data_IF_434541895712
#
_entry.id   IF_434541895712
#
_cell.length_a   1.000
_cell.length_b   1.000
_cell.length_c   1.000
_cell.angle_alpha   90.00
_cell.angle_beta   90.00
_cell.angle_gamma   90.00
#
_symmetry.space_group_name_H-M   'P 1'
#
loop_
_entity.id
_entity.type
_entity.pdbx_description
1 polymer ?
#
# COMPACT_ATOMS: atom_id res chain seq x y z
N UNK A 1 15.58 30.41 -23.30
CA UNK A 1 14.58 30.14 -22.09
C UNK A 1 13.97 29.04 -23.02
N UNK A 2 13.98 27.75 -22.61
CA UNK A 2 13.67 26.61 -23.26
C UNK A 2 12.46 26.44 -22.58
N UNK A 3 11.19 26.60 -23.17
CA UNK A 3 9.48 25.99 -22.96
C UNK A 3 9.51 24.75 -22.03
N UNK A 4 9.69 24.82 -20.96
CA UNK A 4 8.91 22.64 -20.64
C UNK A 4 7.72 23.02 -21.27
N UNK A 5 7.58 22.29 -22.20
CA UNK A 5 6.25 22.32 -23.03
C UNK A 5 6.06 20.36 -23.00
N UNK A 6 6.04 19.84 -22.07
CA UNK A 6 5.82 18.15 -21.85
C UNK A 6 5.16 17.74 -20.54
N UNK A 7 5.05 18.98 -19.34
CA UNK A 7 4.51 18.37 -18.21
C UNK A 7 3.32 18.20 -17.90
N UNK A 8 1.95 18.35 -18.64
CA UNK A 8 1.08 18.51 -18.80
C UNK A 8 0.45 17.47 -19.82
N UNK A 9 0.78 16.52 -20.17
CA UNK A 9 -0.12 15.65 -20.63
C UNK A 9 0.44 13.93 -20.26
N UNK A 10 0.92 13.83 -19.04
CA UNK A 10 0.82 12.49 -18.74
C UNK A 10 0.52 12.88 -16.91
N UNK A 11 0.26 11.06 -16.80
CA UNK A 11 -0.70 10.72 -15.33
C UNK A 11 -2.14 11.39 -15.34
N UNK A 12 -2.93 10.92 -16.44
CA UNK A 12 -3.66 10.02 -15.98
C UNK A 12 -3.10 8.29 -16.50
N UNK A 13 -2.31 7.86 -15.58
CA UNK A 13 -2.07 6.12 -15.77
C UNK A 13 -3.13 5.70 -15.51
N UNK A 14 -4.06 5.62 -16.44
CA UNK A 14 -4.71 4.11 -16.96
C UNK A 14 -3.78 3.22 -16.24
N UNK A 15 -4.81 2.29 -15.44
CA UNK A 15 -3.61 1.28 -14.39
C UNK A 15 -3.25 0.06 -15.78
N UNK A 16 -3.06 -0.37 -15.44
CA UNK A 16 -2.59 -2.24 -16.76
C UNK A 16 -4.45 -2.54 -16.52
N UNK A 17 -4.77 -2.42 -17.79
CA UNK A 17 -6.11 -2.97 -18.66
C UNK A 17 -6.38 -4.37 -18.13
N UNK A 18 -6.29 -5.24 -17.47
CA UNK A 18 -6.99 -6.40 -16.93
C UNK A 18 -8.23 -6.84 -17.23
N UNK A 19 -8.35 -8.02 -18.46
CA UNK A 19 -9.67 -8.22 -19.31
C UNK A 19 -10.38 -8.95 -18.14
N UNK A 20 -11.79 -8.52 -18.20
CA UNK A 20 -12.89 -9.17 -17.83
C UNK A 20 -12.71 -10.46 -18.46
N UNK A 21 -12.66 -11.28 -18.00
CA UNK A 21 -13.03 -12.66 -19.00
C UNK A 21 -14.03 -13.24 -18.72
N UNK A 22 -15.00 -13.28 -19.81
CA UNK A 22 -16.17 -13.99 -19.14
C UNK A 22 -17.47 -12.98 -19.37
N UNK A 23 -17.08 -11.49 -19.15
CA UNK A 23 -18.28 -10.76 -18.81
C UNK A 23 -19.00 -10.38 -20.09
N UNK A 24 -19.87 -10.12 -19.78
CA UNK A 24 -21.25 -9.60 -21.15
C UNK A 24 -21.16 -7.47 -20.65
N UNK A 25 -21.76 -6.74 -21.63
CA UNK A 25 -21.97 -5.44 -20.89
C UNK A 25 -23.24 -5.21 -19.60
N UNK A 26 -24.14 -6.02 -20.28
CA UNK A 26 -25.13 -6.01 -19.09
C UNK A 26 -24.42 -6.39 -17.21
N UNK A 27 -23.56 -7.20 -17.22
CA UNK A 27 -23.19 -7.86 -16.03
C UNK A 27 -21.46 -6.60 -15.95
N UNK A 28 -20.89 -5.90 -16.37
CA UNK A 28 -20.51 -4.50 -16.60
C UNK A 28 -20.93 -3.50 -15.98
N UNK A 29 -22.49 -2.59 -16.72
CA UNK A 29 -23.47 -2.16 -15.78
C UNK A 29 -23.67 -2.44 -14.51
N UNK A 30 -24.02 -3.38 -14.27
CA UNK A 30 -24.45 -4.04 -12.63
C UNK A 30 -23.10 -3.82 -11.38
N UNK A 31 -22.23 -3.49 -12.22
CA UNK A 31 -20.82 -3.34 -11.32
C UNK A 31 -20.89 -2.01 -10.75
N UNK A 32 -21.08 -1.11 -11.69
CA UNK A 32 -21.36 0.46 -11.93
C UNK A 32 -22.11 0.85 -11.04
N UNK A 33 -23.59 0.00 -10.93
CA UNK A 33 -25.09 0.51 -10.78
C UNK A 33 -25.00 0.05 -8.94
N UNK A 34 -24.71 -1.15 -8.92
CA UNK A 34 -24.25 -1.84 -7.04
C UNK A 34 -23.19 -1.08 -6.10
N UNK A 35 -22.44 -0.43 -7.16
CA UNK A 35 -21.22 0.29 -6.40
C UNK A 35 -21.61 1.64 -5.88
N UNK A 36 -22.89 2.49 -6.93
CA UNK A 36 -23.41 3.33 -6.51
C UNK A 36 -23.41 4.34 -5.28
N UNK A 37 -23.81 3.28 -4.28
CA UNK A 37 -23.57 3.53 -3.04
C UNK A 37 -22.32 3.52 -2.06
N UNK A 38 -20.98 2.91 -2.79
CA UNK A 38 -20.20 2.33 -1.92
C UNK A 38 -19.37 4.01 -1.70
N UNK A 39 -18.73 3.81 -0.91
CA UNK A 39 -17.61 5.09 -0.52
C UNK A 39 -16.62 5.02 -1.60
N UNK A 40 -16.22 4.60 -2.51
CA UNK A 40 -15.40 4.11 -3.76
C UNK A 40 -16.41 3.46 -4.71
N UNK A 41 -17.10 4.06 -5.46
CA UNK A 41 -17.91 3.94 -6.59
C UNK A 41 -16.87 3.31 -7.76
N UNK A 42 -17.81 2.60 -8.43
CA UNK A 42 -16.74 1.75 -9.73
C UNK A 42 -17.21 2.97 -11.06
N UNK A 43 -16.47 3.51 -11.77
CA UNK A 43 -17.72 4.31 -12.69
C UNK A 43 -17.08 3.70 -14.07
N UNK A 44 -18.11 4.02 -15.37
CA UNK A 44 -17.64 3.58 -16.63
C UNK A 44 -16.22 4.61 -17.01
N UNK A 45 -15.50 4.39 -17.80
CA UNK A 45 -14.37 4.92 -18.27
C UNK A 45 -15.11 6.73 -18.18
N UNK A 46 -15.56 6.82 -19.66
CA UNK A 46 -15.83 7.84 -20.27
C UNK A 46 -16.56 8.87 -19.50
N UNK A 47 -17.22 8.80 -18.02
CA UNK A 47 -17.62 9.00 -17.00
C UNK A 47 -16.80 9.63 -16.19
N UNK A 48 -15.58 8.76 -16.17
CA UNK A 48 -14.29 8.97 -15.25
C UNK A 48 -13.47 10.15 -15.93
N UNK A 49 -13.24 10.19 -16.94
CA UNK A 49 -12.33 10.94 -18.31
C UNK A 49 -12.78 12.48 -18.03
N UNK A 50 -14.46 12.38 -17.96
CA UNK A 50 -15.20 13.69 -17.92
C UNK A 50 -14.74 14.53 -16.64
N UNK A 51 -14.97 13.94 -15.62
CA UNK A 51 -14.66 13.91 -14.00
C UNK A 51 -13.48 15.01 -13.84
N UNK A 52 -12.62 14.36 -14.52
CA UNK A 52 -11.46 14.84 -14.38
C UNK A 52 -10.87 15.91 -15.33
N UNK A 53 -11.91 16.46 -16.61
CA UNK A 53 -11.01 17.73 -17.54
C UNK A 53 -10.80 19.08 -16.77
N UNK A 54 -11.37 19.49 -15.24
CA UNK A 54 -11.35 20.30 -14.68
C UNK A 54 -10.54 20.31 -13.52
N UNK A 55 -9.67 19.10 -12.64
CA UNK A 55 -9.22 18.87 -11.69
C UNK A 55 -7.38 19.78 -11.66
N UNK A 56 -7.48 20.29 -9.99
CA UNK A 56 -6.49 20.92 -9.85
C UNK A 56 -5.51 19.81 -8.77
N UNK A 57 -4.47 19.45 -9.84
CA UNK A 57 -3.28 18.56 -9.77
C UNK A 57 -2.41 18.89 -8.55
N UNK A 58 -1.59 17.82 -7.97
CA UNK A 58 -0.48 18.63 -6.94
C UNK A 58 0.57 18.91 -7.39
N UNK A 59 0.45 18.59 -8.96
CA UNK A 59 2.18 18.54 -9.73
C UNK A 59 1.91 20.22 -9.07
N UNK A 60 1.01 21.09 -9.61
CA UNK A 60 1.04 22.34 -9.55
C UNK A 60 1.61 22.79 -8.25
N UNK A 61 1.63 21.92 -7.45
CA UNK A 61 1.79 22.65 -5.76
C UNK A 61 2.94 21.76 -4.96
N UNK A 62 3.57 20.81 -6.08
CA UNK A 62 5.13 20.67 -5.74
C UNK A 62 6.03 21.84 -5.95
N UNK A 63 6.48 22.21 -4.69
CA UNK A 63 7.47 22.88 -5.18
C UNK A 63 8.92 22.25 -5.08
N UNK A 64 9.69 22.32 -6.39
CA UNK A 64 11.00 21.45 -6.31
C UNK A 64 11.91 21.79 -4.84
N UNK A 65 11.43 22.14 -3.74
CA UNK A 65 12.14 22.37 -2.81
C UNK A 65 12.38 21.55 -2.06
N UNK A 66 13.30 20.22 -2.35
CA UNK A 66 13.25 19.38 -1.36
C UNK A 66 13.85 19.44 0.19
N UNK A 67 13.28 19.05 1.16
CA UNK A 67 13.75 19.55 2.10
C UNK A 67 15.21 19.13 3.20
N UNK A 68 15.58 17.44 2.49
CA UNK A 68 16.13 16.95 3.20
C UNK A 68 16.85 16.28 2.40
N UNK A 69 18.45 16.06 2.66
CA UNK A 69 19.70 15.10 1.78
C UNK A 69 18.92 13.46 2.47
N UNK A 70 18.50 12.72 1.01
CA UNK A 70 18.17 11.59 1.03
C UNK A 70 19.61 10.65 1.01
N UNK A 71 19.88 9.79 2.24
CA UNK A 71 20.76 8.99 2.36
C UNK A 71 20.07 7.77 1.80
N UNK A 72 20.74 6.90 1.45
CA UNK A 72 20.59 5.44 0.96
C UNK A 72 21.80 4.53 1.19
N UNK A 73 21.19 3.10 1.43
CA UNK A 73 22.22 2.05 1.27
C UNK A 73 21.63 1.20 0.88
N UNK A 74 22.23 0.16 -0.04
CA UNK A 74 22.34 -0.59 -0.87
C UNK A 74 22.52 -2.08 0.21
N UNK A 75 21.30 -2.92 0.23
CA UNK A 75 21.26 -4.30 0.64
C UNK A 75 21.83 -5.29 0.15
N UNK A 76 23.28 -5.86 0.37
CA UNK A 76 23.38 -7.12 -0.28
C UNK A 76 22.33 -7.91 -0.38
N UNK A 77 22.21 -8.53 -1.51
CA UNK A 77 21.51 -9.47 -0.98
C UNK A 77 19.74 -9.96 -0.88
N UNK A 78 19.16 -8.07 -1.16
CA UNK A 78 18.01 -8.16 -1.11
C UNK A 78 17.43 -7.84 -2.73
N UNK A 79 16.49 -8.82 -3.10
CA UNK A 79 16.13 -9.28 -4.62
C UNK A 79 15.01 -8.32 -4.46
N UNK A 80 13.38 -8.62 -3.67
CA UNK A 80 12.07 -8.01 -4.44
C UNK A 80 11.56 -7.54 -2.24
N UNK A 81 11.58 -6.07 -2.53
CA UNK A 81 11.80 -5.68 -0.89
C UNK A 81 9.80 -5.17 -1.19
N UNK A 82 9.36 -6.89 -0.86
CA UNK A 82 7.85 -6.25 -0.46
C UNK A 82 6.96 -6.09 0.95
N UNK A 83 7.71 -5.55 1.69
CA UNK A 83 7.54 -5.02 3.59
C UNK A 83 8.68 -4.94 3.70
N UNK A 84 8.23 -3.74 4.85
CA UNK A 84 9.29 -3.02 5.77
C UNK A 84 8.80 -2.76 7.24
N UNK A 85 8.89 -3.28 8.40
CA UNK A 85 9.07 -2.38 9.90
C UNK A 85 10.03 -2.73 10.46
N UNK A 86 10.31 -1.31 11.24
CA UNK A 86 11.75 -0.64 11.96
C UNK A 86 10.94 -1.11 13.51
N UNK A 87 12.22 -2.21 14.29
CA UNK A 87 12.42 -1.83 15.55
C UNK A 87 13.10 -1.38 16.30
N UNK A 88 13.52 -1.48 17.31
CA UNK A 88 14.08 -0.59 18.32
C UNK A 88 15.79 -0.74 17.97
N UNK A 89 16.56 -1.36 17.37
CA UNK A 89 17.94 -1.69 16.85
C UNK A 89 18.04 -2.58 15.57
N UNK A 90 16.76 -2.62 14.71
CA UNK A 90 17.41 -2.97 13.49
C UNK A 90 15.64 -2.61 12.36
N UNK A 91 16.01 -3.21 11.03
CA UNK A 91 15.19 -3.24 10.69
C UNK A 91 14.84 -4.36 9.85
N UNK A 92 13.29 -4.68 9.84
CA UNK A 92 12.76 -5.95 8.99
C UNK A 92 12.76 -5.58 7.88
N UNK A 93 12.65 -6.27 6.55
CA UNK A 93 12.62 -6.28 5.59
C UNK A 93 11.55 -7.83 4.93
N UNK A 94 10.81 -8.21 3.97
CA UNK A 94 10.55 -8.83 3.25
C UNK A 94 10.52 -9.05 1.86
N UNK A 95 11.95 -10.33 1.23
CA UNK A 95 12.55 -10.34 0.42
C UNK A 95 11.75 -11.21 -0.59
N UNK A 96 10.66 -11.12 -1.63
CA UNK A 96 9.94 -11.58 -1.95
C UNK A 96 10.11 -12.58 -2.84
N UNK A 97 11.04 -12.33 -3.54
CA UNK A 97 12.03 -12.90 -4.62
C UNK A 97 12.43 -14.39 -3.98
N UNK A 98 12.80 -14.33 -2.88
CA UNK A 98 13.96 -15.25 -2.24
C UNK A 98 12.79 -16.13 -0.90
N UNK A 99 11.74 -15.44 -1.04
CA UNK A 99 10.38 -16.00 0.21
C UNK A 99 10.75 -15.72 1.55
N UNK A 100 11.54 -15.21 2.05
CA UNK A 100 12.77 -14.86 3.61
C UNK A 100 12.01 -13.28 3.89
N UNK A 101 12.83 -13.42 5.05
CA UNK A 101 12.64 -12.17 6.06
C UNK A 101 13.98 -12.40 6.07
N UNK A 102 14.31 -10.60 5.81
CA UNK A 102 15.51 -10.01 6.18
C UNK A 102 15.99 -9.14 6.79
N UNK A 103 16.75 -9.37 8.35
CA UNK A 103 17.14 -8.50 9.20
C UNK A 103 18.04 -7.44 8.74
N UNK A 104 17.94 -5.86 9.46
CA UNK A 104 19.11 -5.38 8.92
C UNK A 104 19.29 -4.73 10.23
N UNK A 105 20.72 -4.32 10.46
CA UNK A 105 21.32 -3.51 11.10
C UNK A 105 20.26 -1.56 10.51
N UNK A 106 21.17 -0.99 11.07
CA UNK A 106 20.66 0.73 10.89
C UNK A 106 21.53 1.29 9.40
N UNK A 107 22.41 0.37 9.36
CA UNK A 107 23.61 1.14 8.08
C UNK A 107 23.55 -0.19 7.06
N UNK A 108 22.55 -0.87 6.81
CA UNK A 108 21.84 -2.11 6.08
C UNK A 108 22.80 -3.25 5.64
N UNK A 109 23.26 -3.47 6.91
CA UNK A 109 23.57 -5.13 6.65
C UNK A 109 22.72 -5.95 7.20
N UNK A 110 22.85 -7.11 6.91
CA UNK A 110 22.64 -8.17 6.55
C UNK A 110 22.87 -8.96 8.49
N UNK A 111 22.52 -9.09 9.44
CA UNK A 111 22.18 -9.58 10.57
C UNK A 111 21.71 -11.22 11.09
N UNK A 112 20.65 -11.01 10.18
CA UNK A 112 19.98 -12.49 10.04
C UNK A 112 18.68 -12.68 9.11
N UNK A 113 18.87 -13.86 8.28
CA UNK A 113 17.78 -14.21 7.94
C UNK A 113 16.81 -15.24 8.28
N UNK A 114 15.49 -15.66 7.94
CA UNK A 114 14.60 -16.35 8.37
C UNK A 114 14.04 -16.75 7.15
N UNK A 115 13.48 -17.72 7.39
CA UNK A 115 12.61 -19.02 6.10
C UNK A 115 13.32 -19.21 4.59
N UNK A 116 12.49 -19.78 3.80
CA UNK A 116 12.17 -20.59 2.66
C UNK A 116 12.03 -20.22 2.02
N UNK A 117 11.78 -20.64 0.66
CA UNK A 117 10.53 -21.00 -0.32
C UNK A 117 9.81 -22.45 0.08
N UNK A 118 8.53 -22.54 0.11
CA UNK A 118 7.86 -23.50 0.99
C UNK A 118 6.27 -23.22 1.32
N UNK A 119 5.42 -23.96 2.39
CA UNK A 119 4.23 -23.78 2.85
C UNK A 119 4.08 -24.40 3.96
N UNK A 120 5.27 -24.99 4.83
CA UNK A 120 5.23 -24.99 6.29
C UNK A 120 5.62 -23.77 7.25
N UNK A 121 5.54 -23.83 8.18
CA UNK A 121 5.70 -22.58 9.35
C UNK A 121 7.13 -22.76 8.88
N UNK A 122 7.27 -21.35 8.61
CA UNK A 122 8.63 -20.18 8.50
C UNK A 122 8.77 -20.61 6.88
N UNK A 123 8.63 -20.98 6.61
CA UNK A 123 8.61 -21.35 5.19
C UNK A 123 7.47 -20.22 4.53
N UNK A 124 7.85 -19.47 3.33
CA UNK A 124 6.96 -18.63 2.49
C UNK A 124 6.77 -18.78 1.62
N UNK A 125 5.49 -18.36 0.21
CA UNK A 125 5.78 -17.85 -0.82
C UNK A 125 4.41 -17.05 -1.49
N UNK A 126 5.72 -16.17 -2.07
CA UNK A 126 5.26 -14.48 -2.18
C UNK A 126 4.99 -13.65 -0.69
N UNK A 127 5.69 -13.58 -0.11
CA UNK A 127 5.59 -12.59 1.32
C UNK A 127 5.46 -11.22 0.88
N UNK A 128 3.94 -10.73 0.95
CA UNK A 128 3.52 -9.77 0.31
C UNK A 128 3.47 -8.13 1.66
N UNK A 129 3.28 -8.15 2.65
CA UNK A 129 2.92 -7.41 3.97
C UNK A 129 3.32 -7.78 5.54
N UNK A 130 4.27 -6.64 6.19
CA UNK A 130 4.20 -7.25 7.49
C UNK A 130 4.04 -6.33 8.23
N UNK A 131 3.81 -6.50 9.64
CA UNK A 131 3.18 -6.09 10.14
C UNK A 131 3.92 -5.83 11.81
N UNK A 132 4.35 -5.00 12.84
CA UNK A 132 4.47 -5.64 14.28
C UNK A 132 3.43 -4.50 15.01
N UNK A 133 2.87 -5.61 15.75
CA UNK A 133 1.97 -5.00 16.92
C UNK A 133 1.91 -6.24 18.66
N UNK A 134 2.18 -5.20 19.26
CA UNK A 134 2.71 -6.05 20.66
C UNK A 134 3.25 -6.92 20.87
N UNK A 135 4.71 -7.13 20.30
CA UNK A 135 5.70 -7.95 20.15
C UNK A 135 5.46 -9.36 19.77
N UNK A 136 4.06 -9.07 18.53
CA UNK A 136 3.96 -10.08 17.69
C UNK A 136 4.77 -9.66 16.04
N UNK A 137 4.99 -10.49 14.88
CA UNK A 137 5.10 -9.71 13.67
C UNK A 137 4.25 -10.52 12.64
N UNK A 138 3.77 -9.93 12.28
CA UNK A 138 2.17 -10.40 11.11
C UNK A 138 3.11 -10.64 9.93
N UNK A 139 2.76 -11.43 9.20
CA UNK A 139 3.49 -11.67 8.00
C UNK A 139 2.64 -12.09 6.58
N UNK A 140 1.97 -11.20 5.57
CA UNK A 140 1.18 -11.78 4.93
C UNK A 140 1.30 -13.08 4.03
N UNK A 141 1.79 -14.13 3.97
CA UNK A 141 2.44 -14.98 2.78
C UNK A 141 1.31 -15.41 1.59
N UNK A 142 1.42 -14.62 0.87
CA UNK A 142 0.48 -14.18 -0.12
C UNK A 142 -0.22 -15.51 -1.35
N UNK A 143 0.84 -16.51 -1.37
CA UNK A 143 0.33 -17.36 -2.11
C UNK A 143 0.47 -18.30 -1.77
N UNK A 144 0.42 -18.66 -0.25
CA UNK A 144 0.16 -19.58 0.69
C UNK A 144 -1.47 -19.53 1.31
N UNK A 145 -1.97 -18.15 0.82
CA UNK A 145 -2.90 -17.82 1.59
C UNK A 145 -3.19 -18.02 2.73
N UNK A 146 -2.22 -17.06 3.56
CA UNK A 146 -1.93 -17.48 5.12
C UNK A 146 -1.12 -15.89 5.80
N UNK A 147 -1.65 -15.70 7.02
CA UNK A 147 -0.76 -14.79 7.47
C UNK A 147 -0.61 -15.59 8.91
N UNK A 148 1.30 -15.89 8.37
CA UNK A 148 2.02 -16.39 9.48
C UNK A 148 2.25 -14.90 10.90
N UNK A 149 2.02 -15.70 11.75
CA UNK A 149 2.53 -14.39 13.21
C UNK A 149 3.84 -15.48 13.68
N UNK A 150 4.98 -14.44 14.07
CA UNK A 150 5.61 -14.88 14.48
C UNK A 150 6.14 -14.18 16.11
N UNK A 151 6.94 -14.69 16.83
CA UNK A 151 7.43 -13.80 17.93
C UNK A 151 8.15 -12.47 17.51
N UNK A 152 9.15 -11.89 18.86
CA UNK A 152 10.01 -10.56 18.09
C UNK A 152 11.33 -11.46 17.70
N UNK A 153 11.29 -12.68 18.00
CA UNK A 153 12.71 -13.37 17.62
C UNK A 153 12.81 -14.21 16.67
N UNK A 154 11.72 -13.82 15.43
CA UNK A 154 11.32 -14.61 14.73
C UNK A 154 11.16 -15.77 14.30
N UNK A 155 10.30 -16.42 15.70
CA UNK A 155 10.32 -18.10 15.69
C UNK A 155 8.43 -18.00 15.63
N UNK A 156 7.74 -18.75 14.51
CA UNK A 156 6.40 -19.15 14.94
C UNK A 156 5.59 -19.41 15.87
N UNK A 157 4.23 -18.62 16.12
CA UNK A 157 3.56 -19.21 17.11
C UNK A 157 2.82 -19.84 15.93
N UNK A 158 1.89 -19.04 15.26
CA UNK A 158 0.34 -19.43 14.67
C UNK A 158 -0.26 -18.99 13.39
N UNK A 159 -0.83 -19.52 12.37
CA UNK A 159 -0.86 -19.32 11.33
C UNK A 159 -2.21 -18.63 11.37
N UNK A 160 -2.57 -17.55 10.71
CA UNK A 160 -4.78 -17.80 10.25
C UNK A 160 -4.96 -17.51 8.31
N UNK A 161 -5.66 -18.47 8.02
CA UNK A 161 -5.70 -18.60 6.69
C UNK A 161 -6.56 -17.78 6.33
N UNK A 162 -6.10 -16.78 4.97
CA UNK A 162 -6.86 -15.70 4.38
C UNK A 162 -8.04 -15.99 3.10
N UNK A 163 -9.07 -15.94 3.26
CA UNK A 163 -10.05 -16.33 2.73
C UNK A 163 -10.35 -15.19 1.39
N UNK A 164 -10.09 -15.70 0.28
CA UNK A 164 -9.99 -15.17 -0.85
C UNK A 164 -12.08 -15.22 -1.09
N UNK A 165 -12.85 -14.20 -1.92
CA UNK A 165 -13.72 -14.29 -2.57
C UNK A 165 -13.99 -14.95 -3.90
N UNK A 166 -12.91 -14.71 -4.59
CA UNK A 166 -12.89 -15.48 -5.82
C UNK A 166 -11.15 -15.66 -5.97
N UNK A 167 -11.23 -17.12 -6.87
CA UNK A 167 -9.91 -18.01 -7.05
C UNK A 167 -9.34 -16.91 -8.31
N UNK A 168 -9.05 -15.41 -7.83
CA UNK A 168 -8.09 -14.51 -8.89
C UNK A 168 -6.72 -14.75 -8.97
N UNK A 169 -5.84 -15.39 -9.69
CA UNK A 169 -4.27 -15.83 -9.84
C UNK A 169 -3.69 -14.35 -10.24
N UNK A 170 -4.56 -13.53 -10.25
CA UNK A 170 -3.92 -11.99 -9.95
C UNK A 170 -4.19 -11.25 -8.75
N UNK A 171 -5.05 -11.22 -7.49
CA UNK A 171 -5.20 -11.29 -6.65
C UNK A 171 -4.14 -11.56 -6.01
N UNK A 172 -3.80 -10.55 -4.78
CA UNK A 172 -2.94 -10.83 -3.73
C UNK A 172 -3.23 -9.71 -2.14
N UNK A 173 -3.15 -10.17 -1.63
CA UNK A 173 -3.20 -9.43 -0.33
C UNK A 173 -1.95 -8.66 0.03
N UNK A 174 -1.65 -7.03 0.12
CA UNK A 174 -0.66 -6.35 -0.41
C UNK A 174 -0.31 -5.41 1.16
N UNK A 175 -1.21 -5.18 2.18
CA UNK A 175 -1.24 -4.92 3.52
C UNK A 175 -1.69 -5.61 4.57
N UNK A 176 -1.03 -5.03 6.00
CA UNK A 176 -1.65 -5.90 7.18
C UNK A 176 -1.47 -4.39 8.05
N UNK A 177 -2.90 -4.41 8.53
CA UNK A 177 -2.71 -3.50 9.75
C UNK A 177 -3.24 -4.50 11.26
N UNK A 178 -3.04 -4.08 12.29
CA UNK A 178 -3.52 -4.67 13.30
C UNK A 178 -4.04 -3.75 14.42
N UNK A 179 -5.01 -3.27 14.47
CA UNK A 179 -5.42 -2.51 15.70
C UNK A 179 -5.59 -2.55 17.39
N UNK A 180 -5.86 -1.85 18.21
CA UNK A 180 -5.35 -2.01 19.45
C UNK A 180 -6.08 -3.18 20.42
N UNK A 181 -7.16 -3.75 19.57
CA UNK A 181 -7.72 -5.06 20.55
C UNK A 181 -7.44 -6.04 19.92
N UNK A 182 -6.29 -6.54 18.56
CA UNK A 182 -5.65 -7.00 18.24
C UNK A 182 -6.35 -7.67 16.68
N UNK A 183 -7.29 -6.77 16.45
CA UNK A 183 -8.16 -6.96 15.07
C UNK A 183 -6.94 -6.98 14.05
N UNK A 184 -6.97 -8.18 12.98
CA UNK A 184 -6.32 -7.75 11.97
C UNK A 184 -6.98 -7.76 10.98
N UNK A 185 -6.31 -6.95 10.12
CA UNK A 185 -6.92 -6.23 8.79
C UNK A 185 -6.07 -6.60 7.61
N UNK A 186 -6.31 -6.41 6.86
CA UNK A 186 -5.28 -6.82 5.18
C UNK A 186 -6.45 -6.34 4.01
N UNK A 187 -5.49 -5.77 3.24
CA UNK A 187 -5.86 -5.23 2.12
C UNK A 187 -5.17 -5.79 1.29
N UNK A 188 -6.03 -5.67 -0.28
CA UNK A 188 -5.58 -6.10 -1.61
C UNK A 188 -6.67 -5.83 -3.00
N UNK A 189 -6.30 -5.63 -3.98
CA UNK A 189 -7.62 -5.24 -4.62
C UNK A 189 -7.34 -5.30 -6.16
N UNK A 190 -8.25 -6.26 -7.13
CA UNK A 190 -8.65 -6.52 -7.83
C UNK A 190 -10.07 -6.22 -8.31
N UNK A 191 -10.61 -5.89 -9.10
CA UNK A 191 -12.16 -5.54 -9.37
C UNK A 191 -12.81 -6.60 -8.90
N UNK A 192 -12.48 -7.68 -9.11
CA UNK A 192 -13.52 -9.00 -8.63
C UNK A 192 -13.03 -9.66 -7.42
N UNK A 193 -11.78 -8.63 -6.50
CA UNK A 193 -11.61 -9.28 -5.19
C UNK A 193 -11.57 -7.84 -4.43
N UNK A 194 -12.12 -6.88 -4.58
CA UNK A 194 -11.62 -5.63 -3.63
C UNK A 194 -12.19 -5.52 -2.37
N UNK A 195 -11.52 -4.43 -1.73
CA UNK A 195 -12.12 -4.48 0.11
C UNK A 195 -10.97 -4.62 1.00
N UNK A 196 -11.34 -4.74 2.03
CA UNK A 196 -10.60 -4.68 3.42
C UNK A 196 -11.36 -6.28 3.92
N UNK A 197 -10.34 -7.33 4.11
CA UNK A 197 -10.55 -8.56 4.88
C UNK A 197 -10.20 -8.33 6.51
N UNK A 198 -11.02 -8.66 7.71
CA UNK A 198 -10.86 -8.36 8.54
C UNK A 198 -10.90 -9.71 9.83
N UNK A 199 -10.10 -10.29 10.50
CA UNK A 199 -10.40 -11.16 11.56
C UNK A 199 -10.56 -10.36 13.07
N UNK A 200 -11.20 -10.69 13.52
CA UNK A 200 -11.35 -9.97 15.01
C UNK A 200 -10.38 -11.21 15.65
N UNK A 201 -10.14 -10.59 17.04
CA UNK A 201 -9.21 -11.60 18.03
C UNK A 201 -9.39 -12.59 18.59
N UNK A 202 -9.09 -13.85 18.41
CA UNK A 202 -9.50 -14.90 18.47
C UNK A 202 -9.80 -15.68 17.25
N UNK A 203 -10.82 -14.97 16.56
CA UNK A 203 -11.43 -15.59 15.02
C UNK A 203 -10.46 -16.48 14.27
N UNK A 204 -11.46 -17.25 13.60
CA UNK A 204 -10.34 -17.74 12.13
C UNK A 204 -11.07 -17.53 10.82
N UNK A 205 -12.50 -17.00 11.44
CA UNK A 205 -13.36 -16.52 10.01
C UNK A 205 -13.12 -15.08 9.85
N UNK A 206 -12.87 -14.84 8.80
CA UNK A 206 -12.24 -13.24 8.05
C UNK A 206 -14.05 -12.70 8.02
N UNK A 207 -13.82 -11.49 7.80
CA UNK A 207 -14.96 -10.58 7.42
C UNK A 207 -14.93 -9.75 6.76
N UNK A 208 -16.12 -9.28 5.90
CA UNK A 208 -14.90 -8.40 4.59
C UNK A 208 -16.04 -7.14 5.00
N UNK A 209 -15.02 -6.11 4.43
CA UNK A 209 -15.19 -4.50 4.10
C UNK A 209 -15.57 -3.87 2.83
N UNK A 210 -16.40 -4.23 2.01
CA UNK A 210 -16.85 -4.47 0.62
C UNK A 210 -16.80 -3.24 0.04
N UNK A 211 -15.90 -2.26 -0.07
CA UNK A 211 -15.78 -0.65 -0.65
C UNK A 211 -15.26 -0.63 -2.01
N UNK A 212 -15.40 -1.40 -2.80
CA UNK A 212 -14.51 -1.52 -4.16
C UNK A 212 -12.74 -0.98 -3.87
N UNK A 213 -11.97 -1.01 -2.47
CA UNK A 213 -11.16 -0.49 -2.24
C UNK A 213 -9.86 -1.46 -2.63
N UNK A 214 -8.77 -0.53 -3.21
CA UNK A 214 -7.34 -1.30 -3.49
C UNK A 214 -6.62 0.04 -2.76
N UNK A 215 -6.09 -0.40 -1.62
CA UNK A 215 -4.57 0.71 -1.41
C UNK A 215 -3.83 0.29 -0.09
N UNK A 216 -3.30 0.70 0.55
CA UNK A 216 -2.96 0.75 2.14
C UNK A 216 -3.86 1.34 3.09
N UNK A 217 -2.92 0.85 4.53
CA UNK A 217 -3.81 0.59 5.44
C UNK A 217 -2.55 1.45 6.80
N UNK A 218 -2.94 2.03 8.10
CA UNK A 218 -2.31 2.14 8.40
C UNK A 218 -2.79 2.55 10.15
N UNK A 219 -2.64 2.36 10.95
CA UNK A 219 -2.94 2.65 12.26
C UNK A 219 -2.44 3.96 13.35
N UNK A 220 -3.56 4.57 13.95
CA UNK A 220 -3.19 5.74 14.74
C UNK A 220 -4.51 6.06 15.85
N UNK A 221 -3.95 5.59 16.70
CA UNK A 221 -5.01 6.02 18.34
C UNK A 221 -5.44 4.95 18.47
N UNK A 222 -4.96 3.57 17.67
CA UNK A 222 -5.82 2.54 18.14
C UNK A 222 -7.06 2.08 17.05
N UNK A 223 -7.36 3.62 16.29
CA UNK A 223 -7.84 2.98 14.72
C UNK A 223 -6.86 2.74 13.62
N UNK A 224 -7.75 1.90 12.17
CA UNK A 224 -7.56 1.75 11.22
C UNK A 224 -7.82 2.86 10.01
N UNK A 225 -6.64 3.13 9.55
CA UNK A 225 -6.81 4.58 8.43
C UNK A 225 -6.66 3.54 7.22
N UNK A 226 -7.23 3.97 5.87
CA UNK A 226 -6.71 3.53 4.81
C UNK A 226 -6.69 4.93 3.90
N UNK A 227 -5.97 4.60 2.79
CA UNK A 227 -5.57 5.54 1.83
C UNK A 227 -5.70 4.49 0.34
N UNK A 228 -6.85 4.71 -0.21
CA UNK A 228 -6.92 4.47 -2.28
C UNK A 228 -5.83 4.46 -2.62
N UNK A 229 -5.39 3.33 -3.56
CA UNK A 229 -4.69 4.33 -4.67
C UNK A 229 -4.98 4.47 -5.68
N UNK A 230 -6.16 4.41 -6.32
CA UNK A 230 -6.95 4.71 -7.06
C UNK A 230 -8.36 4.38 -7.11
N UNK A 231 -9.39 4.35 -8.15
CA UNK A 231 -10.60 3.88 -8.30
C UNK A 231 -11.08 3.65 -9.40
N UNK A 232 -11.49 2.16 -9.09
CA UNK A 232 -11.86 1.53 -10.35
C UNK A 232 -12.77 1.96 -11.30
N UNK A 233 -12.21 1.59 -12.71
CA UNK A 233 -13.32 1.80 -13.50
C UNK A 233 -13.78 0.70 -14.79
N UNK A 234 -15.00 0.67 -15.35
CA UNK A 234 -15.18 -0.15 -16.12
C UNK A 234 -14.94 0.57 -17.53
N UNK A 235 -14.44 -0.13 -18.98
CA UNK A 235 -14.40 0.19 -19.83
C UNK A 235 -15.61 -0.69 -20.89
N UNK A 236 -15.67 0.14 -22.04
CA UNK A 236 -16.69 -0.01 -23.01
C UNK A 236 -16.28 -1.53 -23.85
N UNK A 237 -15.16 -1.76 -23.51
CA UNK A 237 -14.56 -3.11 -24.04
C UNK A 237 -14.76 -4.36 -23.35
N UNK A 238 -15.24 -4.41 -22.26
CA UNK A 238 -15.42 -5.02 -21.00
C UNK A 238 -14.20 -5.84 -20.29
N UNK A 239 -13.51 -4.55 -20.29
CA UNK A 239 -12.29 -4.26 -19.25
C UNK A 239 -12.61 -3.72 -18.25
N UNK A 240 -11.28 -3.91 -17.23
CA UNK A 240 -11.44 -2.67 -15.85
C UNK A 240 -10.36 -2.51 -16.09
N UNK A 241 -9.56 -1.27 -15.15
CA UNK A 241 -8.93 -0.49 -14.92
C UNK A 241 -9.14 0.34 -13.74
N UNK A 242 -7.64 0.69 -13.17
CA UNK A 242 -7.63 1.44 -11.84
C UNK A 242 -7.22 2.77 -12.28
N UNK A 243 -8.19 3.70 -11.80
CA UNK A 243 -7.48 5.04 -12.92
C UNK A 243 -7.08 5.44 -11.06
N UNK A 244 -5.05 5.96 -11.36
CA UNK A 244 -4.65 6.84 -10.22
C UNK A 244 -5.30 8.10 -10.32
N UNK A 245 -4.85 8.85 -9.23
CA UNK A 245 -5.11 10.53 -8.83
C UNK A 245 -6.19 10.74 -7.72
N UNK A 246 -7.60 10.45 -7.62
CA UNK A 246 -8.43 10.76 -6.97
C UNK A 246 -8.26 9.32 -5.65
N UNK A 247 -7.70 9.95 -4.17
CA UNK A 247 -7.02 9.15 -3.13
C UNK A 247 -8.13 10.36 -2.17
N UNK A 248 -7.97 9.32 -0.89
CA UNK A 248 -9.19 9.53 0.49
C UNK A 248 -8.32 9.26 1.36
N UNK A 249 -8.19 10.04 2.59
CA UNK A 249 -8.14 9.38 3.73
C UNK A 249 -9.26 9.15 4.55
N UNK A 250 -8.94 7.84 4.95
CA UNK A 250 -10.61 6.90 5.10
C UNK A 250 -10.20 6.47 6.64
N UNK A 251 -11.10 6.34 7.49
CA UNK A 251 -11.50 5.85 8.64
C UNK A 251 -11.83 4.36 8.35
N UNK A 252 -11.34 3.26 8.68
CA UNK A 252 -12.01 1.88 8.69
C UNK A 252 -12.59 1.26 9.44
N UNK A 253 -13.94 0.61 9.45
CA UNK A 253 -14.79 0.49 10.05
C UNK A 253 -15.68 -0.70 9.87
N UNK A 254 -16.07 -1.95 10.83
CA UNK A 254 -16.92 -3.01 10.77
C UNK A 254 -17.82 -2.78 9.49
N UNK A 255 -18.72 -1.42 9.35
CA UNK A 255 -19.60 -0.82 8.43
C UNK A 255 -19.11 -0.60 6.96
N UNK A 256 -18.19 -0.07 6.97
CA UNK A 256 -17.45 0.33 5.80
C UNK A 256 -16.20 1.35 5.65
N UNK A 257 -15.87 2.02 4.87
CA UNK A 257 -14.98 3.13 4.74
C UNK A 257 -15.73 4.63 5.14
N UNK A 258 -14.94 5.36 6.07
CA UNK A 258 -15.90 6.45 6.34
C UNK A 258 -14.80 7.74 5.47
N UNK A 259 -15.06 8.44 4.46
CA UNK A 259 -13.92 9.94 4.20
C UNK A 259 -14.15 10.49 5.10
N UNK A 260 -12.71 10.70 5.48
CA UNK A 260 -12.53 11.64 6.24
C UNK A 260 -11.66 13.25 5.36
N UNK A 261 -11.54 13.21 4.66
CA UNK A 261 -10.44 14.14 4.00
C UNK A 261 -10.63 13.48 2.62
N UNK A 262 -10.35 14.33 1.38
CA UNK A 262 -9.82 14.22 -0.02
C UNK A 262 -8.16 14.87 -0.17
N UNK A 263 -7.53 13.75 -0.58
CA UNK A 263 -6.04 13.73 -0.82
C UNK A 263 -5.59 14.69 -1.70
N UNK A 264 -4.58 15.45 -1.96
CA UNK A 264 -4.39 15.78 -3.40
C UNK A 264 -4.19 14.88 -4.71
N UNK A 265 -5.14 15.23 -6.00
CA UNK A 265 -4.89 14.48 -6.57
C UNK A 265 -3.71 14.69 -7.61
N UNK A 266 -3.73 13.19 -7.83
CA UNK A 266 -2.31 12.34 -8.43
C UNK A 266 -1.48 11.98 -7.53
N UNK A 267 -1.78 11.83 -6.10
CA UNK A 267 -1.15 11.16 -5.09
C UNK A 267 -0.19 9.54 -5.85
N UNK A 268 -1.11 8.87 -5.80
CA UNK A 268 -1.16 7.60 -6.36
C UNK A 268 -0.40 6.74 -5.27
N UNK A 269 -0.72 6.84 -3.57
CA UNK A 269 0.08 6.50 -2.31
C UNK A 269 0.87 4.78 -2.55
N UNK A 270 1.62 4.86 -2.51
CA UNK A 270 2.57 3.07 -2.68
C UNK A 270 2.34 2.55 -1.21
N UNK A 271 1.93 3.61 0.36
CA UNK A 271 2.45 3.74 1.58
C UNK A 271 2.13 4.49 2.10
N UNK A 272 1.32 4.22 3.67
CA UNK A 272 2.04 5.50 4.34
C UNK A 272 2.13 5.19 5.76
N UNK A 273 2.16 6.31 6.43
CA UNK A 273 2.07 6.52 8.08
C UNK A 273 1.95 7.64 8.44
N UNK A 274 1.20 7.85 9.59
CA UNK A 274 0.95 8.65 10.57
C UNK A 274 2.66 9.45 11.47
N UNK A 275 2.87 10.38 11.85
CA UNK A 275 4.07 11.28 12.30
C UNK A 275 3.09 12.41 12.90
N UNK A 276 2.87 12.36 14.09
CA UNK A 276 2.33 13.54 14.85
C UNK A 276 0.77 14.07 14.53
N UNK A 277 0.26 12.74 13.66
CA UNK A 277 -1.24 13.64 13.37
C UNK A 277 -1.09 13.98 11.71
N UNK A 278 0.15 14.46 11.31
CA UNK A 278 0.52 14.62 9.78
C UNK A 278 0.46 12.73 9.11
N UNK A 279 0.08 12.95 7.74
CA UNK A 279 0.69 11.93 6.55
C UNK A 279 1.37 11.65 6.20
N UNK A 280 2.43 10.73 6.44
CA UNK A 280 3.20 11.35 5.41
C UNK A 280 3.43 9.49 4.42
N UNK A 281 3.21 10.11 3.21
CA UNK A 281 2.81 8.92 1.80
C UNK A 281 4.16 9.10 1.09
N UNK A 282 3.94 7.71 0.89
CA UNK A 282 4.92 7.39 -0.56
C UNK A 282 4.19 7.73 -2.05
N UNK A 283 4.52 8.72 -2.63
CA UNK A 283 3.88 9.01 -3.70
C UNK A 283 4.52 8.13 -4.78
N UNK A 284 3.59 7.11 -5.61
CA UNK A 284 4.05 6.29 -6.82
C UNK A 284 3.82 7.08 -7.84
N UNK A 285 3.48 8.33 -8.18
CA UNK A 285 3.48 8.99 -9.39
C UNK A 285 4.31 10.51 -9.15
N UNK A 286 4.78 10.92 -8.23
CA UNK A 286 5.90 12.01 -7.91
C UNK A 286 7.34 11.25 -7.69
N UNK A 287 7.33 10.12 -7.14
CA UNK A 287 8.55 9.29 -7.04
C UNK A 287 9.21 10.13 -5.37
N UNK A 288 8.92 10.71 -4.88
CA UNK A 288 8.81 11.49 -3.56
C UNK A 288 8.31 11.11 -2.23
N UNK A 289 8.64 10.90 -1.20
CA UNK A 289 7.94 10.83 0.39
C UNK A 289 7.47 12.85 0.55
N UNK A 290 5.81 12.57 0.87
CA UNK A 290 4.98 13.48 0.58
C UNK A 290 4.51 14.01 1.89
N UNK A 291 4.64 15.00 2.39
CA UNK A 291 3.81 14.97 4.07
C UNK A 291 2.63 15.79 3.99
N UNK A 292 1.70 15.22 4.41
CA UNK A 292 0.32 16.37 4.46
C UNK A 292 -0.15 16.66 5.96
N UNK A 293 -0.79 17.33 6.04
CA UNK A 293 -1.24 17.40 7.70
C UNK A 293 -2.62 17.24 8.07
N UNK A 294 -3.16 16.81 8.99
CA UNK A 294 -4.00 16.28 9.43
C UNK A 294 -5.50 15.98 8.55
N UNK A 295 -5.38 17.28 7.61
CA UNK A 295 -6.77 17.42 7.35
C UNK A 295 -6.67 16.87 5.62
N UNK A 296 -5.19 15.99 5.43
CA UNK A 296 -5.19 15.72 3.97
C UNK A 296 -4.60 16.70 3.13
N UNK A 297 -4.18 17.90 3.51
CA UNK A 297 -3.81 19.13 2.85
C UNK A 297 -1.90 19.12 2.30
N UNK A 298 -1.36 19.15 1.58
CA UNK A 298 0.17 18.85 1.18
C UNK A 298 0.98 20.69 1.87
N UNK A 299 1.48 19.91 2.85
CA UNK A 299 2.53 20.37 3.63
C UNK A 299 4.06 20.49 2.74
N UNK A 300 4.97 19.77 2.26
CA UNK A 300 6.31 19.68 1.55
C UNK A 300 6.27 18.22 1.13
N UNK A 301 7.26 18.24 0.47
CA UNK A 301 7.85 16.67 -0.23
C UNK A 301 9.56 17.15 0.77
N UNK A 302 8.90 15.60 1.45
CA UNK A 302 10.53 15.69 2.59
C UNK A 302 11.77 15.33 1.27
N UNK A 303 11.79 13.96 0.74
CA UNK A 303 12.62 14.08 -0.56
C UNK A 303 12.56 12.69 -1.44
N UNK A 304 13.37 12.65 -2.50
CA UNK A 304 12.74 12.33 -4.01
C UNK A 304 13.36 10.64 -3.41
N UNK A 305 12.53 10.00 -4.29
CA UNK A 305 13.26 8.30 -4.02
C UNK A 305 13.07 7.68 -5.56
N UNK A 306 14.13 7.39 -6.24
CA UNK A 306 14.06 6.65 -7.79
C UNK A 306 13.59 5.77 -7.44
N UNK A 307 12.45 5.85 -7.28
CA UNK A 307 11.72 3.86 -7.72
C UNK A 307 11.38 3.43 -9.25
N UNK A 308 11.60 2.04 -9.07
CA UNK A 308 11.23 1.36 -10.01
C UNK A 308 9.75 1.25 -10.37
N UNK A 309 8.94 2.02 -11.09
CA UNK A 309 7.53 1.62 -11.54
C UNK A 309 6.86 0.41 -11.09
N UNK A 310 7.28 -0.67 -11.28
CA UNK A 310 6.72 -1.78 -11.34
C UNK A 310 6.73 -2.08 -10.26
N UNK A 311 6.88 -2.13 -8.89
CA UNK A 311 6.93 -2.45 -7.96
C UNK A 311 6.46 -1.48 -6.85
N UNK A 312 5.34 -1.81 -5.97
CA UNK A 312 5.05 -0.86 -4.66
C UNK A 312 6.27 -0.66 -3.72
N UNK A 313 6.34 0.88 -3.47
CA UNK A 313 7.56 0.83 -1.85
C UNK A 313 6.25 0.65 -0.89
N UNK A 314 7.35 0.25 0.17
CA UNK A 314 6.86 0.77 1.52
C UNK A 314 7.60 1.67 2.70
N UNK A 315 7.41 2.12 3.47
CA UNK A 315 7.86 3.01 4.33
C UNK A 315 6.96 2.35 5.85
N UNK A 316 8.57 2.76 6.71
CA UNK A 316 8.42 2.37 8.38
C UNK A 316 9.25 3.76 8.60
N UNK A 317 8.68 3.57 10.18
CA UNK A 317 9.28 4.62 10.78
C UNK A 317 9.62 4.14 12.39
N UNK A 318 11.35 4.51 12.51
CA UNK A 318 12.19 4.19 14.04
C UNK A 318 11.73 4.82 15.02
N UNK A 319 12.04 4.45 16.58
CA UNK A 319 11.66 5.20 17.49
C UNK A 319 12.25 6.55 17.39
N UNK A 320 13.16 6.71 16.49
CA UNK A 320 13.83 8.07 16.49
C UNK A 320 13.22 8.72 15.59
N UNK A 321 12.76 8.67 14.86
CA UNK A 321 11.73 9.48 13.62
C UNK A 321 12.10 9.26 12.01
N UNK A 322 13.33 8.42 12.49
CA UNK A 322 13.95 8.09 10.87
C UNK A 322 12.49 7.24 10.18
N UNK A 323 12.74 7.50 8.69
CA UNK A 323 11.75 6.98 8.06
C UNK A 323 12.97 6.15 6.87
N UNK A 324 12.34 4.51 6.78
CA UNK A 324 13.00 4.04 6.04
C UNK A 324 11.93 3.50 4.64
N UNK A 325 12.24 3.78 3.50
CA UNK A 325 11.46 3.84 2.46
C UNK A 325 12.20 2.38 1.48
N UNK A 326 11.90 1.08 1.43
CA UNK A 326 11.91 0.49 0.21
C UNK A 326 11.77 0.78 -1.30
N UNK A 327 12.58 0.31 -2.19
CA UNK A 327 12.14 0.39 -3.66
C UNK A 327 11.79 -0.69 -4.25
N UNK A 328 10.84 -1.42 -4.49
CA UNK A 328 10.45 -2.63 -4.30
C UNK A 328 11.59 -3.60 -5.38
N UNK A 329 11.80 -3.24 -6.00
CA UNK A 329 12.85 -4.20 -7.35
C UNK A 329 14.02 -3.89 -7.30
N UNK A 330 14.96 -2.38 -6.41
CA UNK A 330 16.07 -2.70 -6.41
C UNK A 330 16.00 -2.75 -4.76
N UNK A 331 17.84 -3.22 -4.68
CA UNK A 331 18.00 -3.46 -3.40
C UNK A 331 18.19 -2.40 -2.19
N UNK A 332 17.66 -1.38 -3.15
CA UNK A 332 17.84 -0.13 -2.13
C UNK A 332 17.09 0.11 -0.53
N UNK A 333 17.53 0.77 0.22
CA UNK A 333 16.48 0.91 1.22
C UNK A 333 16.84 3.04 1.12
N UNK A 334 16.01 3.36 1.14
CA UNK A 334 16.17 5.20 1.19
C UNK A 334 15.53 5.37 2.79
N UNK A 335 16.48 6.43 3.32
CA UNK A 335 16.28 6.78 4.56
C UNK A 335 16.41 8.16 4.80
N UNK A 336 14.82 8.84 5.24
CA UNK A 336 14.83 10.19 5.75
C UNK A 336 14.84 10.32 7.76
N UNK A 337 16.48 10.51 7.44
CA UNK A 337 17.08 11.23 8.69
C UNK A 337 15.76 12.62 9.29
N UNK A 338 15.77 12.49 11.02
CA UNK A 338 14.91 13.71 11.30
C UNK A 338 15.99 14.31 12.23
N UNK A 339 15.73 15.66 11.59
CA UNK A 339 16.65 16.88 11.91
C UNK A 339 18.13 17.29 11.39
N UNK A 340 18.13 16.79 9.97
CA UNK A 340 19.38 16.71 9.12
C UNK A 340 19.17 17.05 7.60
#
# INVERSE_FOLDING_TARGET
>A
MKKISIIATLIIILGTMLSIQGCTNKEVDKIVEKSKNSTLPVFHEADLEKKLENTDRIATKLNNSYKKSTWKYEVKDLNLATGIVARDKDVIVLDGNEDRILVLDYNGQIIKTVGNTGSGPLEFSNPTGIKIKDEKIYIIDGKNDRIQILDEKLSYIKEIKLERKEDNPNFSFQDIEVDKNGTIYVSGGVLDNPGILYYKENETKGHWINEYFDGYLTELDGEIYAINSGIFFVSGKKEWGMMTGESYLMRVTEKGLKKIHELPFGLNSYDFIFDNKEVVSISGCFYNLIRMNSNGKYIDSIGEINLDKSVAAHITKDKTGNYYVTDGKSNNIYIFKKGK
#
